data_IF_522555493495
#
_entry.id   IF_522555493495
#
_cell.length_a   1.000
_cell.length_b   1.000
_cell.length_c   1.000
_cell.angle_alpha   90.00
_cell.angle_beta   90.00
_cell.angle_gamma   90.00
#
_symmetry.space_group_name_H-M   'P 1'
#
loop_
_entity.id
_entity.type
_entity.pdbx_description
1 polymer ?
#
# COMPACT_ATOMS: atom_id res chain seq x y z
N UNK A 1 -41.60 50.35 -22.23
CA UNK A 1 -40.50 49.68 -21.40
C UNK A 1 -40.90 48.43 -20.97
N UNK A 2 -42.07 47.66 -20.69
CA UNK A 2 -42.27 45.90 -20.75
C UNK A 2 -42.00 45.06 -21.95
N UNK A 3 -41.74 45.51 -23.04
CA UNK A 3 -41.17 44.96 -24.41
C UNK A 3 -39.50 44.64 -23.71
N UNK A 4 -38.37 45.74 -23.34
CA UNK A 4 -37.23 45.65 -22.96
C UNK A 4 -37.22 44.33 -21.65
N UNK A 5 -38.24 44.67 -20.99
CA UNK A 5 -37.72 43.50 -19.66
C UNK A 5 -37.95 41.83 -20.20
N UNK A 6 -38.70 41.73 -20.94
CA UNK A 6 -38.77 40.92 -21.64
C UNK A 6 -37.83 40.02 -22.77
N UNK A 7 -36.65 40.72 -23.10
CA UNK A 7 -35.73 40.75 -24.15
C UNK A 7 -34.60 40.37 -22.82
N UNK A 8 -34.25 41.02 -22.04
CA UNK A 8 -33.63 40.88 -20.80
C UNK A 8 -33.50 39.60 -20.32
N UNK A 9 -34.86 38.84 -20.17
CA UNK A 9 -34.96 37.67 -19.24
C UNK A 9 -34.76 36.53 -19.84
N UNK A 10 -34.65 36.72 -21.58
CA UNK A 10 -34.29 35.73 -22.72
C UNK A 10 -32.53 35.71 -22.59
N UNK A 11 -32.02 36.85 -22.79
CA UNK A 11 -30.44 36.89 -22.27
C UNK A 11 -29.81 35.97 -21.11
N UNK A 12 -30.46 35.78 -19.97
CA UNK A 12 -30.26 34.95 -18.65
C UNK A 12 -30.58 33.73 -18.65
N UNK A 13 -31.43 33.19 -19.24
CA UNK A 13 -32.00 31.80 -19.42
C UNK A 13 -30.98 31.15 -20.00
N UNK A 14 -30.08 31.01 -20.68
CA UNK A 14 -28.85 30.17 -21.55
C UNK A 14 -27.66 29.98 -20.90
N UNK A 15 -27.49 31.11 -19.85
CA UNK A 15 -26.29 31.18 -18.87
C UNK A 15 -26.65 29.65 -17.87
N UNK A 16 -27.32 29.66 -17.79
CA UNK A 16 -27.62 28.84 -16.45
C UNK A 16 -28.15 27.45 -16.98
N UNK A 17 -28.07 27.04 -18.21
CA UNK A 17 -27.99 25.67 -18.80
C UNK A 17 -26.82 25.21 -19.30
N UNK A 18 -25.97 25.96 -18.86
CA UNK A 18 -24.42 25.71 -19.63
C UNK A 18 -23.75 25.18 -18.37
N UNK A 19 -24.28 24.87 -16.92
CA UNK A 19 -23.55 24.25 -16.42
C UNK A 19 -23.40 22.98 -16.86
N UNK A 20 -22.38 22.69 -17.72
CA UNK A 20 -21.79 21.47 -18.35
C UNK A 20 -21.89 20.44 -17.35
N UNK A 21 -22.95 19.07 -16.71
CA UNK A 21 -22.60 17.98 -16.43
C UNK A 21 -20.69 18.04 -16.58
N UNK A 22 -19.86 18.28 -15.38
CA UNK A 22 -18.54 17.65 -15.31
C UNK A 22 -18.84 16.58 -15.20
N UNK A 23 -18.34 15.50 -15.35
CA UNK A 23 -18.36 13.97 -15.36
C UNK A 23 -17.97 13.58 -13.71
N UNK A 24 -19.41 13.71 -12.58
CA UNK A 24 -19.22 13.56 -11.20
C UNK A 24 -18.41 12.33 -11.53
N UNK A 25 -17.08 12.81 -10.20
CA UNK A 25 -15.77 12.08 -10.41
C UNK A 25 -16.03 11.42 -9.49
N UNK A 26 -16.15 9.91 -9.98
CA UNK A 26 -16.79 8.84 -9.25
C UNK A 26 -15.61 8.45 -8.14
N UNK A 27 -15.74 8.41 -6.46
CA UNK A 27 -14.63 8.41 -6.10
C UNK A 27 -14.05 6.63 -6.31
N UNK A 28 -12.84 6.70 -5.99
CA UNK A 28 -12.72 5.12 -5.60
C UNK A 28 -12.96 4.49 -5.34
N UNK A 29 -13.65 2.95 -5.03
CA UNK A 29 -14.57 2.35 -4.46
C UNK A 29 -13.63 1.30 -3.60
N UNK A 30 -13.66 0.69 -2.87
CA UNK A 30 -12.59 -0.58 -2.29
C UNK A 30 -13.09 -1.54 -3.55
N UNK A 31 -14.12 -2.37 -3.86
CA UNK A 31 -14.39 -3.30 -4.91
C UNK A 31 -13.71 -2.80 -5.80
N UNK A 32 -13.03 -2.03 -6.56
CA UNK A 32 -12.42 -1.21 -7.99
C UNK A 32 -11.18 -1.68 -7.80
N UNK A 33 -10.87 -1.99 -6.66
CA UNK A 33 -9.07 -2.61 -6.46
C UNK A 33 -9.25 -4.10 -5.72
N UNK A 34 -8.70 -5.44 -6.65
CA UNK A 34 -8.30 -6.16 -6.46
C UNK A 34 -6.40 -5.58 -5.64
N UNK A 35 -6.40 -6.61 -4.33
CA UNK A 35 -5.05 -6.80 -3.59
C UNK A 35 -5.14 -8.35 -3.03
N UNK A 36 -3.65 -8.28 -3.29
CA UNK A 36 -3.42 -9.55 -2.81
C UNK A 36 -2.09 -9.71 -1.98
N UNK A 37 -1.67 -10.72 -1.25
CA UNK A 37 -1.01 -10.65 -0.57
C UNK A 37 -0.10 -12.32 -1.05
N UNK A 38 1.00 -12.41 -1.24
CA UNK A 38 1.91 -13.52 -0.82
C UNK A 38 3.35 -13.60 0.01
N UNK A 39 3.31 -14.67 0.23
CA UNK A 39 4.47 -14.89 1.56
C UNK A 39 5.48 -15.68 0.55
N UNK A 40 6.50 -15.48 0.25
CA UNK A 40 7.68 -16.37 -0.63
C UNK A 40 9.13 -16.15 0.23
N UNK A 41 9.50 -17.64 0.33
CA UNK A 41 10.81 -17.80 0.63
C UNK A 41 11.94 -17.29 -0.33
N UNK A 42 13.03 -17.12 0.29
CA UNK A 42 14.01 -16.36 -1.05
C UNK A 42 14.12 -18.40 -1.65
N UNK A 43 14.83 -18.06 -2.82
CA UNK A 43 15.17 -19.75 -3.81
C UNK A 43 16.57 -19.78 -3.26
N UNK A 44 17.03 -19.11 -3.09
CA UNK A 44 18.94 -19.13 -2.85
C UNK A 44 19.33 -17.74 -2.09
N UNK A 45 20.68 -18.32 -1.98
CA UNK A 45 21.20 -16.87 -1.06
C UNK A 45 21.60 -15.99 -2.00
N UNK A 46 21.92 -16.45 -3.80
CA UNK A 46 22.13 -15.02 -4.51
C UNK A 46 20.90 -14.28 -4.20
N UNK A 47 19.67 -14.68 -4.17
CA UNK A 47 18.44 -14.09 -4.70
C UNK A 47 18.25 -13.17 -3.45
N UNK A 48 18.83 -13.59 -1.95
CA UNK A 48 18.96 -12.84 -0.24
C UNK A 48 19.47 -11.55 -1.12
N UNK A 49 21.12 -12.14 -1.09
CA UNK A 49 21.95 -11.21 -1.24
C UNK A 49 21.54 -10.06 -2.48
N UNK A 50 20.89 -10.46 -3.93
CA UNK A 50 20.96 -9.44 -4.69
C UNK A 50 19.49 -8.86 -4.03
N UNK A 51 18.45 -8.81 -3.30
CA UNK A 51 17.40 -8.32 -2.57
C UNK A 51 18.19 -6.86 -2.00
N UNK A 52 18.41 -7.77 -1.20
CA UNK A 52 19.46 -6.29 0.09
C UNK A 52 20.09 -5.62 -0.45
N UNK A 53 20.75 -6.14 -1.69
CA UNK A 53 22.27 -5.36 -1.84
C UNK A 53 23.77 -5.59 -1.99
N UNK A 54 23.49 -6.43 -1.63
CA UNK A 54 24.73 -7.35 -0.54
C UNK A 54 26.03 -7.80 -1.87
N UNK A 55 25.67 -7.48 -2.88
CA UNK A 55 26.88 -8.27 -3.93
C UNK A 55 27.73 -7.04 -4.34
N UNK A 56 28.02 -6.39 -4.14
CA UNK A 56 28.69 -4.65 -4.18
C UNK A 56 29.98 -5.03 -3.06
N UNK A 57 31.01 -5.84 -3.36
CA UNK A 57 32.33 -5.22 -3.11
C UNK A 57 32.62 -4.16 -1.95
N UNK A 58 31.98 -4.02 -0.76
CA UNK A 58 32.71 -3.45 -0.05
C UNK A 58 33.13 -4.79 1.40
N UNK A 59 33.70 -5.81 0.78
CA UNK A 59 34.38 -6.78 1.33
C UNK A 59 34.91 -6.35 3.09
N UNK A 60 34.70 -5.50 3.62
CA UNK A 60 34.98 -5.15 5.23
C UNK A 60 34.39 -6.42 5.99
N UNK A 61 33.36 -6.60 5.08
CA UNK A 61 32.34 -7.74 6.19
C UNK A 61 31.83 -8.84 5.21
N UNK A 62 32.82 -9.86 4.61
CA UNK A 62 32.85 -11.22 3.97
C UNK A 62 32.66 -11.90 5.54
N UNK A 63 31.53 -11.71 5.11
CA UNK A 63 30.62 -12.81 6.27
C UNK A 63 31.21 -14.35 6.05
N UNK A 64 31.25 -15.62 5.99
CA UNK A 64 31.06 -16.84 6.07
C UNK A 64 29.87 -16.84 5.45
N UNK A 65 29.79 -17.66 4.33
CA UNK A 65 28.38 -18.32 3.51
C UNK A 65 27.55 -18.47 4.21
N UNK A 66 27.55 -19.48 5.12
CA UNK A 66 26.81 -20.10 6.35
C UNK A 66 25.90 -19.00 7.00
N UNK A 67 26.67 -17.74 7.10
CA UNK A 67 25.55 -17.14 7.75
C UNK A 67 24.39 -16.35 7.58
N UNK A 68 24.75 -16.30 5.67
CA UNK A 68 23.58 -15.58 4.62
C UNK A 68 22.69 -16.47 4.20
N UNK A 69 23.35 -17.76 4.32
CA UNK A 69 22.31 -19.02 4.20
C UNK A 69 21.48 -19.34 5.48
N UNK A 70 21.85 -19.46 6.61
CA UNK A 70 20.56 -19.27 8.24
C UNK A 70 19.94 -18.02 7.71
N UNK A 71 20.14 -16.71 7.47
CA UNK A 71 19.54 -15.67 7.48
C UNK A 71 18.27 -15.59 5.62
N UNK A 72 18.95 -15.94 5.02
CA UNK A 72 17.90 -16.24 3.94
C UNK A 72 16.88 -17.49 3.55
N UNK A 73 17.38 -18.83 4.92
CA UNK A 73 16.10 -19.28 5.37
C UNK A 73 14.97 -18.84 6.19
N UNK A 74 15.34 -17.67 7.14
CA UNK A 74 14.68 -17.11 7.99
C UNK A 74 14.26 -16.08 7.80
N UNK A 75 14.74 -15.57 6.62
CA UNK A 75 13.52 -14.03 5.97
C UNK A 75 12.57 -14.80 4.68
N UNK A 76 11.16 -14.24 5.29
CA UNK A 76 10.39 -14.39 3.69
C UNK A 76 10.03 -12.74 3.34
N UNK A 77 10.14 -12.89 2.04
CA UNK A 77 9.37 -11.92 1.14
C UNK A 77 7.90 -11.82 1.68
N UNK A 78 7.28 -10.36 1.97
CA UNK A 78 5.66 -10.21 1.64
C UNK A 78 5.51 -9.38 0.99
N UNK A 79 4.98 -9.71 -0.55
CA UNK A 79 4.43 -9.05 -1.46
C UNK A 79 3.20 -8.94 -1.20
N UNK A 80 2.43 -7.78 -1.77
CA UNK A 80 1.13 -6.54 -1.62
C UNK A 80 1.21 -6.06 -2.88
N UNK A 81 -0.01 -7.00 -3.64
CA UNK A 81 0.25 -6.66 -5.18
C UNK A 81 -1.35 -5.55 -4.86
N UNK A 82 -1.76 -4.81 -6.21
CA UNK A 82 -3.24 -4.13 -6.17
C UNK A 82 -3.64 -3.62 -7.82
N UNK A 83 -4.52 -3.96 -7.84
CA UNK A 83 -4.51 -3.72 -9.50
C UNK A 83 -6.07 -3.24 -9.96
N UNK A 84 -6.38 -2.34 -10.16
CA UNK A 84 -7.36 -1.34 -10.53
C UNK A 84 -8.39 -2.23 -11.51
N UNK A 85 -9.87 -2.39 -11.33
CA UNK A 85 -10.88 -2.82 -12.25
C UNK A 85 -10.10 -2.58 -13.71
N UNK A 86 -9.85 -3.33 -14.79
CA UNK A 86 -9.96 -3.03 -15.82
C UNK A 86 -11.13 -2.03 -16.55
N UNK A 87 -12.21 -2.02 -16.05
CA UNK A 87 -13.50 -1.22 -16.64
C UNK A 87 -13.98 0.34 -16.06
N UNK A 88 -12.63 0.24 -14.62
CA UNK A 88 -12.70 1.73 -14.32
C UNK A 88 -11.42 2.43 -14.94
N UNK A 89 -10.34 1.82 -15.20
CA UNK A 89 -9.27 2.17 -16.03
C UNK A 89 -9.87 2.72 -17.12
N UNK A 90 -10.47 1.75 -18.05
CA UNK A 90 -11.16 2.06 -19.34
C UNK A 90 -11.99 3.30 -19.11
N UNK A 91 -12.53 3.97 -18.42
CA UNK A 91 -13.53 4.87 -17.78
C UNK A 91 -13.33 6.09 -17.96
N UNK A 92 -11.36 6.24 -17.24
CA UNK A 92 -11.03 7.22 -17.14
C UNK A 92 -9.34 6.86 -16.95
N UNK A 93 -8.87 7.02 -18.61
CA UNK A 93 -7.33 6.56 -18.71
C UNK A 93 -6.32 7.45 -18.01
N UNK A 94 -6.58 8.92 -17.88
CA UNK A 94 -6.02 9.78 -17.17
C UNK A 94 -5.55 9.88 -16.29
N UNK A 95 -6.93 9.31 -14.94
CA UNK A 95 -7.11 9.69 -13.76
C UNK A 95 -5.59 8.62 -13.34
N UNK A 96 -5.24 10.04 -12.41
CA UNK A 96 -4.40 9.69 -11.28
C UNK A 96 -4.80 9.67 -9.97
N UNK A 97 -4.56 8.18 -9.28
CA UNK A 97 -4.88 7.84 -8.04
C UNK A 97 -3.54 8.01 -6.90
N UNK A 98 -3.94 8.31 -5.50
CA UNK A 98 -2.92 8.15 -4.53
C UNK A 98 -2.42 7.21 -4.46
N UNK A 99 -1.10 7.07 -3.89
CA UNK A 99 -0.40 5.99 -3.73
C UNK A 99 -0.65 5.40 -2.35
N UNK A 100 -1.23 3.99 -2.48
CA UNK A 100 -1.60 3.41 -0.79
C UNK A 100 -0.92 3.69 0.03
N UNK A 101 -1.48 3.14 1.03
CA UNK A 101 -1.15 3.13 2.46
C UNK A 101 -0.94 1.58 2.97
N UNK A 102 0.38 0.87 3.30
CA UNK A 102 0.02 -0.58 3.66
C UNK A 102 0.67 -0.41 5.05
N UNK A 103 -0.69 -1.58 5.75
CA UNK A 103 -0.13 -1.63 7.44
C UNK A 103 -0.07 -3.44 7.43
N UNK A 104 1.26 -3.63 7.73
CA UNK A 104 1.47 -5.06 7.92
C UNK A 104 1.23 -5.64 9.59
N UNK A 105 0.60 -6.50 9.74
CA UNK A 105 0.77 -7.10 11.27
C UNK A 105 1.66 -8.33 11.03
N UNK A 106 2.45 -8.19 12.06
CA UNK A 106 3.22 -9.69 12.21
C UNK A 106 2.48 -10.87 13.31
N UNK A 107 2.67 -12.02 13.08
CA UNK A 107 2.49 -12.70 14.39
C UNK A 107 3.03 -12.24 15.49
N UNK A 108 2.60 -11.89 16.28
CA UNK A 108 3.45 -11.54 18.09
C UNK A 108 4.47 -12.03 18.24
N UNK A 109 5.71 -11.28 18.16
CA UNK A 109 7.27 -11.80 18.93
C UNK A 109 7.84 -12.60 18.56
N UNK A 110 7.46 -13.29 17.17
CA UNK A 110 8.34 -14.07 16.19
C UNK A 110 9.04 -13.47 15.07
N UNK A 111 8.39 -12.43 14.74
CA UNK A 111 8.96 -11.76 13.19
C UNK A 111 9.54 -10.27 13.37
N UNK A 112 10.58 -10.30 12.44
CA UNK A 112 10.78 -8.50 12.86
C UNK A 112 10.93 -8.17 10.91
N UNK A 113 11.29 -6.78 10.70
CA UNK A 113 11.09 -6.07 9.60
C UNK A 113 12.91 -6.47 9.07
N UNK A 114 13.30 -6.94 7.87
CA UNK A 114 14.64 -7.69 7.70
C UNK A 114 15.13 -5.99 7.11
N UNK A 115 15.52 -4.90 7.64
CA UNK A 115 15.45 -3.77 6.73
C UNK A 115 17.03 -3.79 6.27
N UNK A 116 17.40 -2.88 5.42
CA UNK A 116 18.94 -3.02 5.26
C UNK A 116 18.66 -1.13 4.83
N UNK A 117 19.77 -0.40 5.17
CA UNK A 117 20.07 0.63 4.63
C UNK A 117 20.33 1.06 3.45
N UNK A 118 20.37 0.06 2.40
CA UNK A 118 20.36 0.22 0.97
C UNK A 118 19.51 -0.72 0.12
N UNK A 119 17.94 -0.91 0.56
CA UNK A 119 17.35 -1.20 -0.47
C UNK A 119 17.61 -0.18 -1.42
N UNK A 120 18.12 -0.74 -2.64
CA UNK A 120 17.89 0.28 -3.69
C UNK A 120 17.09 0.06 -4.85
N UNK A 121 16.04 1.34 -5.11
CA UNK A 121 15.02 1.25 -5.40
C UNK A 121 13.54 0.97 -4.68
N UNK A 122 13.22 1.20 -3.65
CA UNK A 122 12.50 1.59 -2.64
C UNK A 122 11.05 1.64 -3.27
N UNK A 123 10.42 0.64 -2.68
CA UNK A 123 8.91 1.25 -3.93
C UNK A 123 7.84 2.00 -2.93
N UNK A 124 8.67 2.19 -2.05
CA UNK A 124 7.61 2.53 -1.08
C UNK A 124 8.47 3.52 0.10
N UNK A 125 7.37 4.34 0.79
CA UNK A 125 8.45 5.16 2.59
C UNK A 125 7.77 4.64 3.38
N UNK A 126 8.40 4.62 4.32
CA UNK A 126 8.02 4.37 5.93
C UNK A 126 7.16 5.33 6.33
N UNK A 127 6.27 5.72 5.96
CA UNK A 127 5.39 7.15 6.35
C UNK A 127 3.42 6.77 6.41
N UNK A 128 3.37 7.65 8.08
CA UNK A 128 2.03 7.34 7.93
C UNK A 128 1.68 8.39 7.81
N UNK A 129 -0.07 8.92 7.48
CA UNK A 129 -0.90 9.87 7.85
C UNK A 129 -1.68 10.09 9.35
N UNK A 130 -1.81 10.44 9.90
CA UNK A 130 -2.44 10.32 11.03
C UNK A 130 -4.04 10.71 11.02
N UNK A 131 -4.37 11.45 9.87
CA UNK A 131 -5.82 11.67 9.23
C UNK A 131 -6.17 10.17 8.68
N UNK A 132 -5.35 9.53 8.76
CA UNK A 132 -5.96 7.83 7.98
C UNK A 132 -6.48 6.89 9.23
N UNK A 133 -5.91 7.13 10.33
CA UNK A 133 -6.42 6.41 12.06
C UNK A 133 -7.99 7.32 11.97
N UNK A 134 -8.12 8.74 11.77
CA UNK A 134 -9.40 8.93 12.10
C UNK A 134 -10.34 9.50 11.19
N UNK A 135 -10.43 8.55 9.76
CA UNK A 135 -10.86 9.06 8.70
C UNK A 135 -11.34 7.51 8.32
N UNK A 136 -10.44 6.48 8.62
CA UNK A 136 -10.52 5.49 8.03
C UNK A 136 -10.47 3.98 8.88
N UNK A 137 -9.31 4.06 10.13
CA UNK A 137 -9.31 3.07 10.46
C UNK A 137 -10.08 2.93 12.11
N UNK A 138 -10.60 4.07 12.57
CA UNK A 138 -12.08 3.95 13.47
C UNK A 138 -13.00 3.13 13.11
N UNK A 139 -13.16 2.41 11.70
CA UNK A 139 -14.21 1.61 11.58
C UNK A 139 -13.77 0.25 12.11
N UNK A 140 -12.05 -0.26 12.31
CA UNK A 140 -11.87 -1.68 12.47
C UNK A 140 -11.20 -1.44 14.06
N UNK A 141 -12.04 -2.00 14.98
CA UNK A 141 -11.94 -1.58 16.31
C UNK A 141 -10.92 -2.70 17.10
N UNK A 142 -10.58 -3.91 16.35
CA UNK A 142 -9.29 -4.84 16.30
C UNK A 142 -7.96 -4.37 17.10
N UNK A 143 -7.70 -3.06 16.90
CA UNK A 143 -6.32 -2.68 16.99
C UNK A 143 -6.17 -1.14 17.72
N UNK A 144 -5.92 -0.95 19.00
CA UNK A 144 -5.29 0.42 19.08
C UNK A 144 -4.71 1.28 17.75
N UNK A 145 -5.07 1.53 17.14
CA UNK A 145 -4.29 2.32 15.70
C UNK A 145 -3.46 3.73 16.27
N UNK A 146 -3.67 4.33 17.57
CA UNK A 146 -2.94 5.20 18.06
C UNK A 146 -1.69 5.07 18.23
N UNK A 147 -1.32 3.79 18.63
CA UNK A 147 -0.07 2.63 18.96
C UNK A 147 0.25 1.91 17.32
N UNK A 148 0.20 2.11 16.75
CA UNK A 148 0.55 1.53 14.85
C UNK A 148 1.73 1.03 15.37
N UNK A 149 2.77 1.93 15.77
CA UNK A 149 4.53 1.81 15.79
C UNK A 149 4.65 0.49 16.41
N UNK A 150 3.89 0.36 17.82
CA UNK A 150 4.22 -1.36 18.31
C UNK A 150 3.81 -2.42 17.78
N UNK A 151 2.96 -2.68 16.97
CA UNK A 151 2.68 -3.89 17.23
C UNK A 151 2.57 -4.33 15.03
N UNK A 152 2.56 -2.53 13.88
CA UNK A 152 2.70 -2.56 12.71
C UNK A 152 3.96 -2.32 12.04
N UNK A 153 3.60 -2.88 10.81
CA UNK A 153 4.97 -2.11 10.03
C UNK A 153 3.96 -1.40 9.07
N UNK A 154 4.25 0.03 8.55
CA UNK A 154 3.44 0.72 8.05
C UNK A 154 4.71 1.73 7.02
N UNK A 155 4.05 1.24 5.19
CA UNK A 155 3.90 1.65 4.29
C UNK A 155 3.53 2.36 3.51
N UNK A 156 4.11 3.62 2.65
CA UNK A 156 3.91 4.66 1.56
C UNK A 156 4.23 4.37 0.09
N UNK A 157 3.05 3.28 -0.71
CA UNK A 157 3.21 3.48 -2.07
C UNK A 157 3.76 4.70 -2.64
N UNK A 158 5.15 4.90 -3.26
CA UNK A 158 5.29 5.82 -4.32
C UNK A 158 4.24 6.34 -5.14
N UNK A 159 3.89 5.43 -5.68
CA UNK A 159 2.50 5.53 -7.11
C UNK A 159 1.49 4.36 -6.72
N UNK A 160 0.00 4.83 -6.95
CA UNK A 160 -0.90 3.90 -7.38
C UNK A 160 -0.51 2.77 -8.40
N UNK A 161 0.55 3.63 -9.46
CA UNK A 161 0.68 2.70 -10.84
C UNK A 161 1.74 1.56 -10.26
N UNK A 162 2.64 1.81 -9.12
CA UNK A 162 3.24 1.11 -8.75
C UNK A 162 2.70 -0.37 -8.81
N UNK A 163 1.67 -0.42 -8.13
CA UNK A 163 0.95 -2.18 -8.50
C UNK A 163 1.49 -2.99 -7.30
N UNK A 164 2.75 -2.82 -6.90
CA UNK A 164 3.03 -3.61 -5.82
C UNK A 164 4.51 -2.82 -4.87
N UNK A 165 4.05 -3.33 -3.63
CA UNK A 165 5.42 -3.65 -2.57
C UNK A 165 5.87 -4.89 -2.60
N UNK A 166 7.41 -4.62 -1.58
CA UNK A 166 8.08 -6.04 -2.20
C UNK A 166 8.67 -5.70 -0.49
N UNK A 167 8.61 -6.35 0.60
CA UNK A 167 9.17 -6.08 2.04
C UNK A 167 9.54 -7.68 2.37
N UNK A 168 10.64 -7.10 3.39
CA UNK A 168 11.00 -8.58 3.93
C UNK A 168 11.49 -8.41 5.16
N UNK A 169 10.67 -9.65 6.19
CA UNK A 169 10.79 -10.25 7.39
C UNK A 169 11.51 -11.25 7.82
N UNK A 170 11.86 -11.15 8.81
CA UNK A 170 13.03 -12.17 9.64
C UNK A 170 12.39 -12.41 10.76
N UNK A 171 12.68 -14.23 10.79
CA UNK A 171 12.26 -14.49 11.64
C UNK A 171 13.04 -14.07 13.05
N UNK A 172 12.64 -14.67 14.35
CA UNK A 172 13.36 -13.92 15.70
C UNK A 172 13.61 -15.18 16.18
N UNK A 173 12.82 -16.43 15.75
CA UNK A 173 12.92 -17.70 16.94
C UNK A 173 12.86 -18.81 15.41
N UNK A 174 13.52 -19.95 16.02
CA UNK A 174 13.45 -21.44 15.37
C UNK A 174 11.89 -22.03 15.57
N UNK A 175 11.09 -21.35 15.96
CA UNK A 175 10.23 -21.62 16.36
C UNK A 175 8.89 -22.40 14.69
N UNK A 176 7.90 -23.68 15.18
CA UNK A 176 7.42 -23.36 13.82
C UNK A 176 6.72 -22.87 13.11
N UNK A 177 6.92 -22.69 11.92
CA UNK A 177 5.87 -21.24 10.94
C UNK A 177 4.34 -21.71 10.92
N UNK A 178 4.28 -22.85 11.36
CA UNK A 178 2.83 -23.10 10.35
C UNK A 178 1.43 -22.95 11.26
N UNK A 179 0.71 -22.65 10.51
CA UNK A 179 -0.84 -22.17 11.21
C UNK A 179 -0.49 -20.55 11.52
N UNK A 180 0.81 -19.69 11.41
CA UNK A 180 0.85 -18.73 11.68
C UNK A 180 0.11 -17.79 10.53
N UNK A 181 -0.78 -16.14 10.06
CA UNK A 181 -1.12 -15.64 9.57
C UNK A 181 -0.51 -14.54 9.43
N UNK A 182 -0.14 -13.58 8.48
CA UNK A 182 0.30 -12.06 8.29
C UNK A 182 -0.93 -11.21 7.99
N UNK A 183 -1.44 -10.38 8.41
CA UNK A 183 -2.35 -9.82 8.27
C UNK A 183 -1.52 -8.53 7.35
N UNK A 184 -2.07 -8.22 6.66
CA UNK A 184 -1.99 -6.47 5.59
C UNK A 184 -3.39 -5.71 5.60
N UNK A 185 -3.06 -3.99 5.90
CA UNK A 185 -4.59 -3.34 5.33
C UNK A 185 -3.90 -2.85 4.41
N UNK A 186 -4.65 -2.78 3.32
CA UNK A 186 -4.14 -1.69 1.98
C UNK A 186 -5.26 -0.66 2.36
N UNK A 187 -4.83 0.77 2.36
CA UNK A 187 -5.48 1.77 2.73
C UNK A 187 -5.46 2.86 1.55
N UNK A 188 -6.34 2.81 1.02
CA UNK A 188 -6.51 4.18 -0.21
C UNK A 188 -6.86 5.54 0.69
N UNK A 189 -6.17 6.22 0.37
CA UNK A 189 -6.72 8.27 1.28
C UNK A 189 -6.53 9.29 0.28
N UNK A 190 -7.69 9.94 -0.01
CA UNK A 190 -7.33 11.02 -1.04
C UNK A 190 -7.36 12.07 0.42
N UNK A 191 -6.12 12.72 -0.04
CA UNK A 191 -5.41 14.05 1.26
C UNK A 191 -6.09 15.07 0.94
N UNK A 192 -6.93 15.16 -0.26
CA UNK A 192 -7.72 16.59 -0.38
C UNK A 192 -9.10 16.34 -0.14
N UNK A 193 -9.70 15.46 -0.29
CA UNK A 193 -11.29 15.06 0.26
C UNK A 193 -11.37 14.66 1.47
N UNK A 194 -10.46 14.10 2.17
CA UNK A 194 -10.00 13.34 3.20
C UNK A 194 -10.65 11.82 3.18
N UNK A 195 -11.37 11.22 2.08
CA UNK A 195 -12.00 10.32 2.03
C UNK A 195 -11.11 9.56 1.84
N UNK A 196 -11.74 8.08 1.94
CA UNK A 196 -10.69 6.32 1.58
C UNK A 196 -11.44 5.15 2.37
N UNK A 197 -10.91 4.44 1.91
CA UNK A 197 -11.04 2.78 2.63
C UNK A 197 -10.03 2.03 2.56
N UNK A 198 -10.27 1.01 3.79
CA UNK A 198 -9.23 0.09 3.95
C UNK A 198 -9.40 -1.41 3.31
N UNK A 199 -9.03 -2.04 3.08
CA UNK A 199 -9.19 -3.77 2.93
C UNK A 199 -8.17 -4.14 3.77
N UNK A 200 -8.49 -5.31 4.63
CA UNK A 200 -8.04 -6.62 5.18
C UNK A 200 -7.61 -7.55 4.78
N UNK A 201 -6.64 -7.74 4.38
CA UNK A 201 -6.29 -8.89 3.90
C UNK A 201 -5.58 -9.70 4.49
N UNK A 202 -5.44 -11.40 4.43
CA UNK A 202 -4.60 -12.22 5.08
C UNK A 202 -3.82 -13.42 4.43
N UNK A 203 -2.64 -13.81 5.12
CA UNK A 203 -2.17 -14.85 4.17
C UNK A 203 -1.52 -15.89 4.86
N UNK A 204 -1.47 -16.90 5.42
CA UNK A 204 -1.18 -18.07 6.36
C UNK A 204 -0.04 -18.55 5.91
N UNK A 205 1.46 -18.22 6.37
CA UNK A 205 2.81 -18.45 6.35
C UNK A 205 2.46 -19.86 6.36
N UNK A 206 3.82 -20.54 5.09
CA UNK A 206 3.21 -22.03 4.71
C UNK A 206 4.80 -22.15 4.69
#
# INVERSE_FOLDING_TARGET
>A
MRKLLLLTMLFFLPISLVTGCAPQQSELMSDDVEVMIQIVPFSSVCEYRTYFGLNHLDDKYSHPDDKHTVLSQKTKQVIISWELNPEIRANDLNRLYYGPYIIIILPKDEWEYADTTHIAGNSFRRTFNSEIVTNILKDYPEYNWASLETFGWFFHAKSFDQETIHVAFKKRTDSSDEGQSIVAYYIYFDPITKHGWAKKIGKTII
#
